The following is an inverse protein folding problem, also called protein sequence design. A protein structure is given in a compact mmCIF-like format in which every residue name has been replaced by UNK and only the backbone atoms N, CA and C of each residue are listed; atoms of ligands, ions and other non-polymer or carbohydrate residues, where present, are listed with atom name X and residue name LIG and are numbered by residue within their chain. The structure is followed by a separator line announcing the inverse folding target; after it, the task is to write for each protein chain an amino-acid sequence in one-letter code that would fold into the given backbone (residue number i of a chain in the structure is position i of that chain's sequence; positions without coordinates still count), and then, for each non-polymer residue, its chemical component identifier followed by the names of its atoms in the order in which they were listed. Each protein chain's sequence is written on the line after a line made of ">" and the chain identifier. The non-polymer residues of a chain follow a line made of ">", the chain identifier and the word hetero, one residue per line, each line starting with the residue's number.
data_IF_274102968398
#
_entry.id   IF_274102968398
#
_cell.length_a   1.000
_cell.length_b   1.000
_cell.length_c   1.000
_cell.angle_alpha   90.00
_cell.angle_beta   90.00
_cell.angle_gamma   90.00
#
_symmetry.space_group_name_H-M   'P 1'
#
loop_
_entity.id
_entity.type
_entity.pdbx_description
1 polymer ?
#
# COMPACT_ATOMS: atom_id res chain seq x y z
N UNK A 1 -6.57 -26.24 -14.19
CA UNK A 1 -6.88 -25.61 -13.39
C UNK A 1 -6.11 -24.77 -12.07
N UNK A 2 -5.52 -25.55 -11.34
CA UNK A 2 -4.40 -25.19 -11.06
C UNK A 2 -3.15 -23.77 -10.95
N UNK A 3 -3.07 -24.07 -12.45
CA UNK A 3 -2.14 -22.87 -13.24
C UNK A 3 -2.73 -22.04 -13.43
N UNK A 4 -4.19 -21.85 -13.39
CA UNK A 4 -4.83 -21.08 -13.89
C UNK A 4 -5.69 -20.01 -12.39
N UNK A 5 -5.67 -20.82 -11.49
CA UNK A 5 -5.66 -20.38 -9.61
C UNK A 5 -4.62 -19.37 -9.54
N UNK A 6 -2.72 -19.94 -10.12
CA UNK A 6 -1.89 -19.12 -9.05
C UNK A 6 -1.71 -18.07 -9.91
N UNK A 7 -2.19 -18.06 -11.70
CA UNK A 7 -1.98 -16.83 -12.36
C UNK A 7 -2.85 -15.77 -12.13
N UNK A 8 -4.30 -16.20 -11.54
CA UNK A 8 -5.72 -15.65 -11.43
C UNK A 8 -5.22 -13.98 -10.58
N UNK A 9 -4.79 -14.41 -9.70
CA UNK A 9 -4.70 -13.35 -8.71
C UNK A 9 -3.48 -12.06 -9.27
N UNK A 10 -2.84 -12.46 -9.41
CA UNK A 10 -1.83 -11.59 -10.49
C UNK A 10 -2.44 -10.77 -11.73
N UNK A 11 -3.26 -11.50 -12.46
CA UNK A 11 -3.98 -10.70 -13.69
C UNK A 11 -5.44 -10.17 -12.88
N UNK A 12 -5.86 -10.21 -11.84
CA UNK A 12 -6.39 -9.05 -10.92
C UNK A 12 -5.73 -7.95 -10.13
N UNK A 13 -4.87 -8.63 -9.72
CA UNK A 13 -3.57 -7.40 -9.33
C UNK A 13 -2.93 -6.39 -9.92
N UNK A 14 -2.79 -6.73 -11.47
CA UNK A 14 -2.43 -6.09 -12.68
C UNK A 14 -3.59 -5.00 -13.12
N UNK A 15 -5.00 -5.89 -13.39
CA UNK A 15 -5.61 -4.75 -13.61
C UNK A 15 -6.24 -4.25 -12.58
N UNK A 16 -6.28 -4.69 -11.47
CA UNK A 16 -6.93 -4.06 -10.20
C UNK A 16 -5.87 -2.26 -10.49
N UNK A 17 -4.69 -2.56 -10.71
CA UNK A 17 -3.78 -1.15 -10.69
C UNK A 17 -3.72 -0.06 -11.68
N UNK A 18 -4.16 -1.00 -13.07
CA UNK A 18 -5.09 -0.28 -13.73
C UNK A 18 -6.12 0.35 -13.70
N UNK A 19 -6.89 -0.54 -13.04
CA UNK A 19 -8.40 -0.20 -13.17
C UNK A 19 -8.32 1.45 -12.10
N UNK A 20 -8.04 1.10 -11.06
CA UNK A 20 -8.06 2.25 -9.83
C UNK A 20 -7.49 3.23 -10.96
N UNK A 21 -6.36 4.04 -11.31
CA UNK A 21 -5.63 4.97 -12.01
C UNK A 21 -7.39 5.32 -12.85
N UNK A 22 -8.24 4.50 -13.89
CA UNK A 22 -8.87 5.35 -14.44
C UNK A 22 -10.52 5.60 -13.61
N UNK A 23 -10.65 4.94 -12.74
CA UNK A 23 -11.80 4.91 -11.27
C UNK A 23 -11.29 6.29 -10.88
N UNK A 24 -10.53 6.44 -10.13
CA UNK A 24 -9.81 8.24 -9.79
C UNK A 24 -10.02 9.01 -10.50
N UNK A 25 -10.47 8.94 -12.01
CA UNK A 25 -10.89 10.00 -12.67
C UNK A 25 -12.00 10.55 -13.07
N UNK A 26 -12.80 9.46 -12.44
CA UNK A 26 -14.34 9.90 -11.98
C UNK A 26 -14.58 9.88 -10.78
N UNK A 27 -14.17 9.23 -9.78
CA UNK A 27 -14.34 8.78 -8.09
C UNK A 27 -13.16 9.84 -7.52
N UNK A 28 -13.18 10.75 -6.77
CA UNK A 28 -11.84 10.57 -6.00
C UNK A 28 -11.26 9.75 -4.63
N UNK A 29 -10.23 8.98 -4.89
CA UNK A 29 -9.90 7.93 -3.88
C UNK A 29 -9.91 8.72 -2.50
N UNK A 30 -9.79 7.76 -1.28
CA UNK A 30 -9.63 7.89 -0.57
C UNK A 30 -7.96 8.98 0.10
N UNK A 31 -7.10 8.33 -0.93
CA UNK A 31 -6.04 8.92 -1.03
C UNK A 31 -6.01 10.47 -1.42
N UNK A 32 -6.39 10.81 -2.42
CA UNK A 32 -6.78 12.36 -2.88
C UNK A 32 -7.72 13.27 -1.86
N UNK A 33 -8.24 12.54 -0.78
CA UNK A 33 -8.93 13.28 -0.02
C UNK A 33 -7.87 13.61 0.69
N UNK A 34 -6.89 12.89 1.49
CA UNK A 34 -5.72 12.29 1.95
C UNK A 34 -4.55 13.34 1.77
N UNK A 35 -4.50 13.54 0.66
CA UNK A 35 -3.41 14.56 0.09
C UNK A 35 -3.75 16.29 0.50
N UNK A 36 -5.19 16.75 0.56
CA UNK A 36 -5.54 18.06 1.15
C UNK A 36 -5.14 17.92 2.56
N UNK A 37 -5.63 16.58 3.69
CA UNK A 37 -4.76 16.54 4.75
C UNK A 37 -3.41 16.77 4.89
N UNK A 38 -2.88 16.36 3.79
CA UNK A 38 -0.80 16.54 4.00
C UNK A 38 -0.72 18.01 3.56
N UNK A 39 -1.68 18.24 3.04
CA UNK A 39 -1.39 19.70 2.39
C UNK A 39 -1.26 20.71 4.20
N UNK A 40 -2.66 20.51 4.15
CA UNK A 40 -2.64 21.54 5.70
C UNK A 40 -1.82 21.07 6.16
N UNK A 41 -1.22 19.75 6.87
CA UNK A 41 -0.23 19.34 7.87
C UNK A 41 1.25 20.11 7.46
N UNK A 42 1.36 19.97 6.11
CA UNK A 42 2.81 21.01 5.66
C UNK A 42 2.18 22.86 6.26
N UNK A 43 1.29 23.26 5.46
CA UNK A 43 0.92 24.43 5.97
C UNK A 43 0.94 24.87 7.48
N UNK A 44 0.42 23.68 8.29
CA UNK A 44 0.64 23.98 9.69
C UNK A 44 2.02 24.30 9.96
N UNK A 45 2.71 22.92 9.58
CA UNK A 45 3.96 22.73 10.02
C UNK A 45 5.05 24.14 9.72
N UNK A 46 4.97 24.84 8.71
CA UNK A 46 5.22 26.37 8.15
C UNK A 46 4.92 27.28 9.28
N UNK A 47 3.61 27.45 10.55
CA UNK A 47 3.66 27.77 11.02
C UNK A 47 3.75 27.97 12.46
N UNK A 48 4.47 26.35 13.12
CA UNK A 48 4.19 26.14 14.67
C UNK A 48 5.40 25.61 14.14
N UNK A 49 6.21 25.48 15.77
CA UNK A 49 7.45 25.06 16.27
C UNK A 49 7.21 24.43 17.09
N UNK A 50 6.82 22.86 16.83
CA UNK A 50 6.37 21.77 17.49
C UNK A 50 7.24 20.53 16.73
N UNK A 51 7.61 19.48 17.94
CA UNK A 51 8.64 18.34 17.83
C UNK A 51 7.20 17.39 17.08
N UNK A 52 6.33 17.52 17.56
CA UNK A 52 4.90 16.91 16.35
C UNK A 52 4.87 16.16 15.27
N UNK A 53 6.04 17.60 14.66
CA UNK A 53 5.91 16.73 12.54
C UNK A 53 7.19 15.71 12.93
N UNK A 54 8.08 16.11 13.27
CA UNK A 54 9.34 14.89 13.63
C UNK A 54 8.72 13.85 14.35
N UNK A 55 8.06 13.49 15.26
CA UNK A 55 6.95 12.28 15.77
C UNK A 55 6.75 11.87 14.75
N UNK A 56 5.91 12.51 14.44
CA UNK A 56 4.42 11.51 13.41
C UNK A 56 5.20 11.45 12.37
N UNK A 57 6.05 12.11 11.18
CA UNK A 57 6.54 11.53 10.19
C UNK A 57 7.93 10.40 10.67
N UNK A 58 8.55 10.27 11.80
CA UNK A 58 9.38 9.18 12.20
C UNK A 58 7.98 8.15 12.64
N UNK A 59 7.02 7.93 13.05
CA UNK A 59 5.97 6.76 13.13
C UNK A 59 5.96 6.16 11.98
N UNK A 60 5.20 6.96 10.91
CA UNK A 60 5.36 6.42 9.71
C UNK A 60 6.20 5.72 8.74
N UNK A 61 7.76 6.48 8.89
CA UNK A 61 8.77 5.80 8.49
C UNK A 61 9.42 4.64 8.99
N UNK A 62 8.93 4.10 10.47
CA UNK A 62 9.04 3.28 10.95
C UNK A 62 8.06 1.90 10.25
N UNK A 63 6.67 2.07 10.21
CA UNK A 63 6.05 1.11 9.81
C UNK A 63 6.31 0.76 8.21
N UNK A 64 7.07 1.87 8.01
CA UNK A 64 7.44 1.53 6.65
C UNK A 64 8.58 0.35 6.52
N UNK A 65 9.29 0.97 7.27
CA UNK A 65 10.69 0.25 7.46
C UNK A 65 10.32 -1.27 7.85
N UNK A 66 9.22 -1.57 8.93
CA UNK A 66 9.14 -2.89 9.26
C UNK A 66 8.11 -3.85 8.06
N UNK A 67 7.54 -2.92 7.68
CA UNK A 67 7.00 -3.84 6.56
C UNK A 67 7.83 -4.13 5.35
N UNK A 68 8.67 -3.42 5.18
CA UNK A 68 10.23 -3.43 3.66
C UNK A 68 11.04 -4.67 4.75
N UNK A 69 11.09 -4.61 5.93
CA UNK A 69 11.96 -5.57 6.65
C UNK A 69 11.20 -7.24 6.04
N UNK A 70 10.06 -7.07 6.86
CA UNK A 70 9.11 -8.06 6.63
C UNK A 70 9.02 -8.67 4.79
N UNK A 71 8.67 -7.87 4.36
CA UNK A 71 8.90 -8.53 2.77
C UNK A 71 10.04 -9.09 2.76
N UNK A 72 11.58 -8.45 3.02
CA UNK A 72 12.22 -9.19 2.35
C UNK A 72 12.40 -10.66 3.59
N UNK A 73 11.95 -10.65 5.01
CA UNK A 73 11.73 -11.91 5.43
C UNK A 73 11.42 -12.97 4.75
N UNK A 74 10.22 -12.32 3.88
CA UNK A 74 9.50 -13.16 3.28
C UNK A 74 9.78 -13.81 1.90
N UNK A 75 10.59 -13.06 1.22
CA UNK A 75 11.14 -13.37 -0.01
C UNK A 75 12.31 -14.63 0.51
N UNK A 76 12.78 -14.16 1.48
CA UNK A 76 13.68 -15.12 2.29
C UNK A 76 13.13 -17.06 2.42
N UNK A 77 12.10 -16.95 2.62
CA UNK A 77 11.73 -17.91 3.16
C UNK A 77 11.06 -18.41 1.79
N UNK A 78 10.46 -18.15 1.14
CA UNK A 78 9.21 -18.31 -0.35
C UNK A 78 10.96 -19.03 -1.33
N UNK A 79 12.27 -18.25 -1.05
CA UNK A 79 13.42 -18.50 -2.23
C UNK A 79 13.72 -19.75 -1.56
N UNK A 80 14.11 -20.09 -0.02
CA UNK A 80 14.09 -21.47 0.67
C UNK A 80 13.07 -22.14 0.45
N UNK A 81 12.09 -22.06 0.28
CA UNK A 81 10.95 -23.44 -0.30
C UNK A 81 11.42 -23.84 -1.71
N UNK A 82 11.41 -22.63 -2.38
CA UNK A 82 11.74 -22.97 -4.08
C UNK A 82 13.26 -24.09 -4.19
N UNK A 83 13.82 -24.17 -3.33
CA UNK A 83 14.89 -25.21 -3.15
C UNK A 83 14.71 -26.45 -2.72
N UNK A 84 13.66 -26.52 -1.64
CA UNK A 84 13.08 -27.78 -1.26
C UNK A 84 11.56 -28.25 -1.54
N UNK A 85 10.98 -27.94 -3.10
CA UNK A 85 9.80 -27.82 -3.41
C UNK A 85 9.66 -29.33 -3.59
N UNK A 86 10.29 -30.33 -4.22
CA UNK A 86 9.73 -31.46 -3.39
C UNK A 86 9.40 -32.49 -2.08
N UNK A 87 10.21 -32.02 -1.39
CA UNK A 87 9.73 -32.51 0.04
C UNK A 87 8.58 -31.61 0.51
N UNK A 88 8.65 -30.50 0.07
CA UNK A 88 7.01 -29.46 0.56
C UNK A 88 6.18 -29.83 0.10
N UNK A 89 6.21 -30.45 -0.92
CA UNK A 89 4.55 -31.26 -1.72
C UNK A 89 4.67 -32.61 -1.06
N UNK A 90 5.76 -33.38 -0.52
CA UNK A 90 5.36 -34.53 -0.03
C UNK A 90 5.10 -34.15 1.24
N UNK A 91 5.28 -33.15 1.76
CA UNK A 91 4.71 -32.81 3.36
C UNK A 91 3.37 -32.06 3.18
N UNK A 92 3.04 -31.45 2.44
CA UNK A 92 1.76 -30.84 2.06
C UNK A 92 0.77 -32.23 1.44
N UNK A 93 1.03 -33.24 1.13
CA UNK A 93 0.38 -34.52 0.78
C UNK A 93 0.06 -35.21 1.56
N UNK A 94 1.16 -35.54 2.89
CA UNK A 94 0.80 -35.74 3.73
C UNK A 94 -0.56 -35.15 4.91
N UNK A 95 -0.55 -34.05 4.97
CA UNK A 95 -1.52 -33.59 5.86
C UNK A 95 -3.09 -33.52 5.04
N UNK A 96 -3.08 -34.41 3.48
CA UNK A 96 -4.44 -34.95 3.26
C UNK A 96 -5.12 -33.70 2.97
N UNK A 97 -4.55 -32.31 2.32
CA UNK A 97 -5.11 -31.58 1.83
C UNK A 97 -5.33 -31.82 0.33
N UNK A 98 -6.53 -32.03 -0.19
CA UNK A 98 -7.29 -32.95 -1.21
C UNK A 98 -6.82 -32.57 -2.67
N UNK A 99 -5.28 -32.41 -2.71
CA UNK A 99 -4.87 -31.69 -3.82
C UNK A 99 -3.75 -32.46 -4.56
N UNK A 100 -3.72 -32.62 -5.01
CA UNK A 100 -2.61 -33.34 -6.09
C UNK A 100 -1.51 -32.73 -6.66
N UNK A 101 -0.50 -31.52 -6.04
CA UNK A 101 0.16 -31.13 -6.43
C UNK A 101 1.52 -31.35 -7.00
N UNK A 102 1.78 -30.92 -8.44
CA UNK A 102 2.75 -31.57 -9.37
C UNK A 102 3.89 -30.00 -8.63
N UNK A 103 5.21 -30.81 -8.79
CA UNK A 103 6.39 -30.07 -8.51
C UNK A 103 6.24 -28.75 -9.43
N UNK A 104 5.86 -28.88 -10.78
CA UNK A 104 6.25 -27.44 -11.77
C UNK A 104 5.16 -27.37 -11.10
N UNK A 105 3.80 -27.03 -10.95
CA UNK A 105 3.12 -25.95 -10.39
C UNK A 105 3.10 -25.50 -9.07
N UNK A 106 3.59 -26.05 -8.00
CA UNK A 106 4.13 -25.60 -6.99
C UNK A 106 4.92 -24.52 -7.03
N UNK A 107 6.82 -24.71 -7.81
CA UNK A 107 7.58 -23.59 -8.27
C UNK A 107 7.00 -22.47 -8.95
N UNK A 108 5.73 -22.73 -10.09
CA UNK A 108 5.33 -21.72 -10.95
C UNK A 108 4.35 -20.91 -9.21
N UNK A 109 3.48 -20.96 -8.40
CA UNK A 109 3.15 -20.89 -7.78
C UNK A 109 3.83 -20.23 -6.52
N UNK A 110 4.88 -20.79 -6.51
CA UNK A 110 6.08 -19.88 -5.08
C UNK A 110 6.66 -18.69 -6.32
N UNK A 111 7.33 -18.86 -7.64
CA UNK A 111 7.81 -17.74 -8.00
C UNK A 111 6.77 -16.62 -8.34
N UNK A 112 5.52 -16.77 -8.02
CA UNK A 112 4.06 -15.61 -8.40
C UNK A 112 4.63 -15.17 -7.39
N UNK A 113 3.93 -15.95 -5.99
CA UNK A 113 4.47 -15.37 -4.41
C UNK A 113 5.67 -14.32 -4.05
N UNK A 114 7.29 -15.01 -5.12
CA UNK A 114 8.24 -14.48 -4.61
C UNK A 114 7.73 -13.30 -5.58
N UNK A 115 7.88 -12.65 -6.62
CA UNK A 115 7.54 -11.62 -7.28
C UNK A 115 6.28 -11.05 -6.92
N UNK A 116 5.66 -10.92 -6.18
CA UNK A 116 4.36 -9.80 -5.18
C UNK A 116 5.55 -9.22 -4.10
N UNK A 117 5.82 -10.47 -3.76
CA UNK A 117 6.66 -9.74 -2.03
C UNK A 117 8.04 -9.33 -2.46
N UNK A 118 8.57 -9.02 -3.77
CA UNK A 118 9.55 -8.38 -4.73
C UNK A 118 8.92 -7.13 -4.92
N UNK A 119 7.93 -6.87 -5.66
CA UNK A 119 6.73 -5.68 -5.84
C UNK A 119 6.84 -5.03 -4.79
N UNK A 120 6.60 -5.47 -3.46
CA UNK A 120 6.02 -4.69 -2.26
C UNK A 120 7.48 -4.22 -1.40
N UNK A 121 8.67 -4.61 -1.65
CA UNK A 121 9.77 -4.42 -1.13
C UNK A 121 10.36 -3.40 -1.67
N UNK A 122 10.41 -3.54 -3.15
CA UNK A 122 10.16 -2.21 -4.08
C UNK A 122 9.08 -0.53 -3.50
N UNK A 123 7.86 -1.26 -3.75
CA UNK A 123 6.98 -0.24 -3.33
C UNK A 123 7.36 0.55 -1.72
N UNK A 124 7.64 -0.31 -0.88
CA UNK A 124 8.06 -0.01 0.32
C UNK A 124 9.56 1.06 0.98
N UNK A 125 10.71 0.51 -0.09
CA UNK A 125 11.71 0.67 0.00
C UNK A 125 11.40 2.19 -0.74
N UNK A 126 10.88 2.71 -1.93
CA UNK A 126 10.29 3.98 -2.62
C UNK A 126 10.36 4.88 -2.07
N UNK A 127 8.84 4.36 -1.36
CA UNK A 127 7.95 5.06 -0.12
C UNK A 127 9.24 5.28 0.87
N UNK A 128 9.93 4.75 1.89
CA UNK A 128 10.81 5.14 2.48
C UNK A 128 11.96 6.34 1.94
N UNK A 129 12.06 5.87 0.70
CA UNK A 129 13.06 7.27 0.23
C UNK A 129 12.63 8.29 0.24
N UNK A 130 10.93 8.75 -0.34
CA UNK A 130 10.02 9.41 -0.52
C UNK A 130 9.98 10.30 0.81
N UNK A 131 9.28 9.20 1.79
CA UNK A 131 9.46 9.92 3.09
C UNK A 131 10.70 10.70 3.89
N UNK A 132 11.88 10.07 3.56
CA UNK A 132 13.28 10.82 3.80
C UNK A 132 13.06 11.88 3.41
N UNK A 133 12.82 12.21 2.16
CA UNK A 133 13.12 13.37 1.36
C UNK A 133 12.16 14.41 1.57
N UNK A 134 10.57 13.93 2.40
CA UNK A 134 10.05 14.59 3.12
C UNK A 134 10.49 15.47 4.68
N UNK A 135 11.40 14.55 5.17
CA UNK A 135 11.72 15.07 6.23
C UNK A 135 12.92 16.13 6.47
N UNK A 136 13.39 15.75 5.42
CA UNK A 136 14.41 16.59 5.12
C UNK A 136 13.46 17.68 4.49
N UNK A 137 13.02 18.23 3.64
CA UNK A 137 12.12 18.94 3.26
C UNK A 137 11.42 20.20 4.30
N UNK A 138 10.68 19.27 5.19
CA UNK A 138 10.09 19.51 6.45
C UNK A 138 10.93 20.51 7.43
N UNK A 139 12.02 19.55 7.37
CA UNK A 139 12.79 20.00 8.84
C UNK A 139 13.76 21.11 8.07
N UNK A 140 13.47 21.63 6.40
CA UNK A 140 14.34 23.41 5.83
C UNK A 140 13.55 23.92 6.06
N UNK A 141 12.39 24.21 6.33
CA UNK A 141 11.22 24.96 6.25
C UNK A 141 12.17 26.23 7.68
N UNK A 142 11.98 27.37 7.44
CA UNK A 142 12.52 28.03 8.21
C UNK A 142 11.10 29.09 8.79
N UNK A 143 10.86 29.47 10.29
CA UNK A 143 9.82 30.16 10.72
C UNK A 143 9.94 31.83 10.66
N UNK A 144 11.05 32.45 9.67
CA UNK A 144 11.58 33.66 9.73
C UNK A 144 10.20 34.24 8.54
N UNK A 145 10.66 33.60 7.29
CA UNK A 145 10.10 33.62 6.59
C UNK A 145 8.59 33.36 5.72
N UNK A 146 7.56 33.33 5.42
CA UNK A 146 6.16 32.53 5.57
C UNK A 146 6.98 31.88 4.27
N UNK A 147 6.58 30.49 4.23
CA UNK A 147 6.53 30.17 3.15
C UNK A 147 5.45 30.28 1.91
N UNK A 148 5.81 29.75 1.31
CA UNK A 148 4.86 30.15 -0.17
C UNK A 148 4.00 28.63 -0.71
N UNK A 149 3.04 29.10 -0.91
CA UNK A 149 2.04 28.04 -1.48
C UNK A 149 2.45 27.56 -2.13
N UNK A 150 3.42 27.45 -3.23
CA UNK A 150 4.47 26.61 -4.26
C UNK A 150 5.29 25.81 -3.47
N UNK A 151 6.13 26.20 -2.40
CA UNK A 151 6.60 25.23 -1.14
C UNK A 151 5.61 24.09 -0.18
N UNK A 152 5.08 24.96 -0.09
CA UNK A 152 3.67 23.84 0.84
C UNK A 152 3.15 22.90 -0.17
N UNK A 153 2.94 23.45 -1.83
CA UNK A 153 2.49 22.26 -2.40
C UNK A 153 3.48 21.39 -2.81
N UNK A 154 4.25 21.36 -3.19
CA UNK A 154 6.05 21.08 -3.31
C UNK A 154 6.11 19.59 -2.43
N UNK A 155 6.27 20.46 -0.81
CA UNK A 155 6.47 19.32 0.18
C UNK A 155 5.48 18.22 0.37
N UNK A 156 3.84 18.66 -0.03
CA UNK A 156 2.55 17.87 0.21
C UNK A 156 2.64 16.68 -0.58
N UNK A 157 3.35 17.08 -2.09
CA UNK A 157 3.29 16.33 -2.89
C UNK A 157 4.05 15.16 -2.98
N UNK A 158 5.26 15.73 -2.53
CA UNK A 158 6.28 14.15 -1.85
C UNK A 158 5.59 13.58 -0.84
N UNK A 159 4.81 13.95 0.11
CA UNK A 159 4.71 12.95 1.04
C UNK A 159 3.31 12.10 0.67
N UNK A 160 2.99 12.84 -0.12
CA UNK A 160 1.64 12.02 -1.21
C UNK A 160 2.02 11.23 -1.83
N UNK A 161 3.10 11.36 -2.56
CA UNK A 161 4.10 10.41 -4.01
C UNK A 161 4.22 9.40 -2.85
N UNK A 162 4.90 9.43 -1.50
CA UNK A 162 5.47 8.61 -0.29
C UNK A 162 3.91 7.74 -0.06
N UNK A 163 3.08 8.04 0.30
CA UNK A 163 2.09 7.14 0.93
C UNK A 163 1.52 6.60 -0.70
N UNK A 164 1.71 7.08 -1.67
CA UNK A 164 1.08 6.38 -2.81
C UNK A 164 2.01 5.16 -2.71
N UNK A 165 3.30 5.10 -2.54
CA UNK A 165 4.46 4.12 -2.48
C UNK A 165 4.02 2.74 -1.61
N UNK A 166 3.87 3.60 -0.44
CA UNK A 166 3.72 2.90 1.21
C UNK A 166 1.85 1.72 0.62
N UNK A 167 0.88 2.39 -0.03
CA UNK A 167 -0.15 1.38 -0.33
C UNK A 167 0.08 1.19 -1.81
N UNK A 168 0.31 1.09 -2.93
CA UNK A 168 0.75 -0.15 -3.55
C UNK A 168 1.53 -1.34 -3.11
N UNK A 169 2.57 -1.22 -1.44
CA UNK A 169 2.94 -2.44 -1.31
C UNK A 169 2.28 -2.86 -0.46
N UNK A 170 1.02 -2.06 0.18
CA UNK A 170 0.17 -2.62 1.46
C UNK A 170 -1.05 -3.54 0.63
N UNK A 171 -1.40 -2.63 -0.92
CA UNK A 171 -2.06 -3.62 -1.75
C UNK A 171 -1.62 -5.27 -2.15
N UNK A 172 0.08 -4.82 -2.48
CA UNK A 172 0.31 -6.31 -3.03
C UNK A 172 0.30 -7.46 -1.86
N UNK A 173 0.53 -6.92 -0.64
CA UNK A 173 0.34 -7.71 0.53
C UNK A 173 -1.30 -8.76 0.63
N UNK A 174 -2.39 -7.58 0.29
CA UNK A 174 -3.89 -8.16 -0.08
C UNK A 174 -3.70 -8.96 -1.23
N UNK A 175 -2.94 -8.70 -1.84
CA UNK A 175 -2.96 -9.93 -3.35
C UNK A 175 -1.98 -11.09 -3.14
N UNK A 176 -1.52 -11.42 -1.81
CA UNK A 176 -0.45 -12.40 -1.69
C UNK A 176 -1.53 -13.35 -0.55
N UNK A 177 -3.08 -12.89 0.04
CA UNK A 177 -3.70 -13.36 0.97
C UNK A 177 -4.41 -14.47 0.17
N UNK A 178 -4.91 -14.16 -1.50
CA UNK A 178 -5.61 -15.41 -2.37
C UNK A 178 -4.44 -16.80 -2.58
N UNK A 179 -2.94 -15.86 -2.50
CA UNK A 179 -2.14 -16.69 -3.12
C UNK A 179 -1.71 -18.32 -2.09
N UNK A 180 -1.99 -17.33 -0.64
CA UNK A 180 -1.35 -18.39 0.77
C UNK A 180 -2.76 -19.10 0.64
N UNK A 181 -3.98 -18.96 0.43
CA UNK A 181 -5.06 -19.94 0.55
C UNK A 181 -4.88 -21.04 -0.55
N UNK A 182 -4.14 -20.76 -1.71
CA UNK A 182 -4.19 -22.05 -2.61
C UNK A 182 -3.47 -22.83 -1.98
N UNK A 183 -2.75 -23.00 -1.13
CA UNK A 183 -2.43 -24.10 -0.44
C UNK A 183 -3.26 -25.23 0.16
N UNK A 184 -4.64 -24.42 0.33
CA UNK A 184 -5.72 -25.41 1.48
C UNK A 184 -6.32 -25.76 0.03
N UNK A 185 -7.06 -24.77 -0.98
CA UNK A 185 -7.53 -25.60 -2.31
C UNK A 185 -7.74 -24.12 -3.26
N UNK A 186 -7.61 -24.87 -4.54
CA UNK A 186 -7.52 -23.99 -6.05
C UNK A 186 -9.06 -23.32 -5.82
N UNK A 187 -10.31 -23.65 -5.53
CA UNK A 187 -11.17 -22.68 -5.16
C UNK A 187 -11.31 -21.81 -4.09
N UNK A 188 -10.71 -22.15 -3.25
CA UNK A 188 -10.65 -20.73 -2.38
C UNK A 188 -9.51 -20.00 -2.66
N UNK A 189 -8.72 -19.87 -3.64
CA UNK A 189 -7.68 -18.83 -3.94
C UNK A 189 -8.82 -17.83 -4.44
N UNK A 190 -9.61 -18.84 -5.38
CA UNK A 190 -10.50 -18.12 -6.64
C UNK A 190 -11.79 -17.22 -5.96
N UNK A 191 -12.22 -17.50 -4.13
CA UNK A 191 -13.06 -17.57 -3.68
C UNK A 191 -12.36 -15.63 -2.82
N UNK A 192 -11.11 -16.18 -2.33
CA UNK A 192 -10.38 -14.90 -1.64
C UNK A 192 -9.78 -13.93 -2.55
N UNK A 193 -9.82 -14.54 -3.83
CA UNK A 193 -9.40 -13.27 -4.24
C UNK A 193 -10.62 -12.19 -4.90
N UNK A 194 -11.81 -12.85 -5.20
CA UNK A 194 -12.77 -11.92 -5.56
C UNK A 194 -13.26 -11.33 -4.18
N UNK A 195 -13.52 -11.98 -3.20
CA UNK A 195 -13.68 -11.47 -1.69
C UNK A 195 -12.84 -10.05 -1.58
N UNK A 196 -11.12 -10.08 -1.55
CA UNK A 196 -10.20 -9.33 -1.33
C UNK A 196 -10.85 -8.26 -2.00
N UNK A 197 -10.49 -8.29 -3.68
CA UNK A 197 -10.91 -7.36 -4.77
C UNK A 197 -12.14 -6.66 -4.46
N UNK A 198 -13.14 -7.27 -3.69
CA UNK A 198 -14.33 -6.98 -3.54
C UNK A 198 -14.07 -5.58 -2.19
N UNK A 199 -13.24 -6.18 -1.45
CA UNK A 199 -13.12 -5.75 -0.48
C UNK A 199 -11.98 -4.24 -0.13
N UNK A 200 -10.96 -4.50 -1.11
CA UNK A 200 -10.38 -3.63 -1.39
C UNK A 200 -11.02 -2.24 -2.24
N UNK A 201 -12.07 -2.94 -3.37
CA UNK A 201 -12.93 -1.45 -4.13
C UNK A 201 -13.33 -0.73 -3.25
N UNK A 202 -14.08 -1.55 -2.15
CA UNK A 202 -14.96 -0.81 -1.24
C UNK A 202 -14.24 -0.65 -0.33
N UNK A 203 -13.58 -0.37 0.51
CA UNK A 203 -12.25 0.32 1.11
C UNK A 203 -12.27 1.44 -0.05
N UNK A 204 -11.76 1.37 -0.75
CA UNK A 204 -10.88 2.55 -1.10
C UNK A 204 -11.79 3.51 -1.83
N UNK A 205 -13.13 3.21 -2.24
CA UNK A 205 -14.42 4.23 -2.87
C UNK A 205 -15.57 4.12 -1.91
N UNK A 206 -16.09 3.14 -0.70
CA UNK A 206 -16.96 3.24 -0.11
C UNK A 206 -16.90 3.56 1.43
N UNK A 207 -15.65 3.14 2.20
CA UNK A 207 -15.37 3.26 3.01
C UNK A 207 -16.37 4.55 4.11
N UNK A 208 -16.85 4.25 4.90
CA UNK A 208 -17.00 5.47 6.22
C UNK A 208 -16.00 6.41 6.20
N UNK A 209 -14.35 5.79 6.20
CA UNK A 209 -13.15 6.87 6.45
C UNK A 209 -13.01 7.71 5.16
N UNK A 210 -13.79 7.00 3.94
CA UNK A 210 -14.00 8.31 2.97
C UNK A 210 -15.07 9.53 3.47
N UNK A 211 -16.39 9.23 3.72
CA UNK A 211 -17.32 9.78 4.50
C UNK A 211 -16.66 11.13 5.38
N UNK A 212 -15.62 10.66 6.43
CA UNK A 212 -15.56 10.77 7.20
C UNK A 212 -14.55 11.63 6.91
N UNK A 213 -13.09 11.80 5.98
CA UNK A 213 -12.40 12.58 5.79
C UNK A 213 -12.51 13.63 4.60
N UNK A 214 -13.48 13.17 3.86
CA UNK A 214 -14.96 14.41 3.01
C UNK A 214 -15.52 15.23 4.23
N UNK A 215 -16.14 15.01 5.28
CA UNK A 215 -16.82 15.74 5.64
C UNK A 215 -15.41 16.74 6.23
N UNK A 216 -14.57 16.05 7.06
CA UNK A 216 -13.08 16.64 7.86
C UNK A 216 -12.54 17.69 6.62
N UNK A 217 -12.41 17.43 5.33
CA UNK A 217 -12.33 18.06 4.28
C UNK A 217 -12.99 19.59 4.22
N UNK A 218 -13.92 19.13 3.87
CA UNK A 218 -14.89 20.19 3.74
C UNK A 218 -15.09 20.96 4.81
N UNK A 219 -15.11 20.44 5.75
CA UNK A 219 -15.02 21.43 7.12
C UNK A 219 -14.18 23.09 7.72
N UNK A 220 -13.11 22.00 7.38
CA UNK A 220 -11.69 22.71 7.11
C UNK A 220 -11.48 23.80 5.82
N UNK A 221 -12.14 23.12 5.04
CA UNK A 221 -11.83 24.61 3.56
C UNK A 221 -13.09 25.70 3.81
N UNK A 222 -14.02 25.26 4.91
CA UNK A 222 -15.12 26.73 4.71
C UNK A 222 -14.59 27.05 6.09
N UNK A 223 -13.24 26.65 7.29
CA UNK A 223 -12.53 27.74 8.26
C UNK A 223 -11.80 28.67 6.98
N UNK A 224 -10.75 27.58 6.32
CA UNK A 224 -10.16 28.52 5.71
C UNK A 224 -11.06 29.71 4.52
N UNK A 225 -11.87 29.54 4.42
CA UNK A 225 -12.67 30.74 3.67
C UNK A 225 -13.13 31.79 4.49
N UNK A 226 -13.29 31.42 5.68
CA UNK A 226 -14.14 32.15 6.84
C UNK A 226 -12.26 33.21 7.20
N UNK A 227 -11.66 32.74 7.21
CA UNK A 227 -10.36 33.29 7.55
C UNK A 227 -9.93 34.35 7.15
N UNK A 228 -10.05 33.45 5.56
CA UNK A 228 -9.82 35.02 4.03
C UNK A 228 -10.53 35.80 4.60
N UNK A 229 -11.78 35.77 4.65
CA UNK A 229 -12.68 36.59 4.66
C UNK A 229 -12.91 37.75 5.86
N UNK A 230 -11.83 37.95 6.31
CA UNK A 230 -11.77 38.69 7.66
C UNK A 230 -10.35 39.68 7.82
#
# INVERSE_FOLDING_TARGET
>A
MSLFASLFPIVCWLGYNYGVALVERHRPSLSVIMSLQRRRWVANATRRESPMDAILSGNLMQAVSLLASTSVLIVLAIFAAIGQVAGLVDTLSAFGIGTHYTVGAMQVHLLVLLSIFVMSFFSFTLSLRQFNHFCIMLGAITHETPATEEEIDAIAMLNSLAAKNFNNGIRAYYFAVPAVAWFVSDWLAIVITVTMLTFIVHREFFSSAHRIAASVAVIASRREQQDRAK
#
